data_IF_056868870173
#
_entry.id   IF_056868870173
#
_cell.length_a   1.000
_cell.length_b   1.000
_cell.length_c   1.000
_cell.angle_alpha   90.00
_cell.angle_beta   90.00
_cell.angle_gamma   90.00
#
_symmetry.space_group_name_H-M   'P 1'
#
loop_
_entity.id
_entity.type
_entity.pdbx_description
1 polymer ?
#
# COMPACT_ATOMS: atom_id res chain seq x y z
N UNK A 1 35.86 -0.12 27.74
CA UNK A 1 35.17 0.63 27.76
C UNK A 1 34.61 0.57 26.09
N UNK A 2 33.02 0.51 26.05
CA UNK A 2 32.91 0.33 24.78
C UNK A 2 32.84 1.51 23.86
N UNK A 3 33.18 1.38 22.48
CA UNK A 3 33.56 2.35 21.79
C UNK A 3 32.26 3.17 21.36
N UNK A 4 32.11 4.47 21.48
CA UNK A 4 31.39 5.38 21.33
C UNK A 4 30.64 4.74 19.55
N UNK A 5 29.12 4.74 20.16
CA UNK A 5 28.33 4.18 18.67
C UNK A 5 28.05 5.57 17.51
N UNK A 6 29.04 5.75 16.96
CA UNK A 6 28.86 7.55 16.12
C UNK A 6 27.72 6.33 14.65
N UNK A 7 27.34 5.10 14.71
CA UNK A 7 25.89 5.03 14.30
C UNK A 7 24.79 5.64 14.91
N UNK A 8 23.86 6.57 13.92
CA UNK A 8 22.74 7.45 14.72
C UNK A 8 22.69 8.81 15.50
N UNK A 9 24.18 9.41 14.73
CA UNK A 9 24.16 10.59 15.59
C UNK A 9 23.58 11.79 14.23
N UNK A 10 22.00 12.30 14.47
CA UNK A 10 21.84 13.24 13.93
C UNK A 10 22.60 14.29 13.53
N UNK A 11 22.34 14.40 11.90
CA UNK A 11 23.41 15.38 11.38
C UNK A 11 22.39 16.84 11.35
N UNK A 12 23.36 17.86 12.02
CA UNK A 12 22.65 19.22 12.17
C UNK A 12 22.62 19.80 10.96
N UNK A 13 21.41 19.98 10.27
CA UNK A 13 21.27 21.39 9.29
C UNK A 13 21.09 20.65 7.89
N UNK A 14 20.95 19.17 8.04
CA UNK A 14 20.62 18.39 6.79
C UNK A 14 18.61 17.98 7.21
N UNK A 15 18.44 18.19 6.30
CA UNK A 15 17.02 17.64 5.43
C UNK A 15 17.19 16.51 4.30
N UNK A 16 16.35 15.76 4.10
CA UNK A 16 16.71 14.43 3.54
C UNK A 16 15.24 14.24 2.62
N UNK A 17 14.87 14.66 1.56
CA UNK A 17 13.49 14.33 0.63
C UNK A 17 13.58 12.79 0.14
N UNK A 18 12.73 11.99 -0.03
CA UNK A 18 12.69 10.75 -0.23
C UNK A 18 11.21 10.91 -1.14
N UNK A 19 11.08 10.99 -2.31
CA UNK A 19 9.63 11.02 -2.60
C UNK A 19 8.96 9.83 -3.53
N UNK A 20 7.77 9.70 -3.28
CA UNK A 20 6.93 8.34 -3.33
C UNK A 20 5.49 8.50 -4.17
N UNK A 21 5.19 7.68 -4.55
CA UNK A 21 3.77 7.80 -5.40
C UNK A 21 3.13 6.75 -4.67
N UNK A 22 1.22 7.15 -4.32
CA UNK A 22 0.60 6.70 -3.35
C UNK A 22 -0.41 6.69 -4.10
N UNK A 23 -1.29 6.13 -4.41
CA UNK A 23 -3.07 6.42 -5.21
C UNK A 23 -3.68 4.91 -5.17
N UNK A 24 -4.99 4.79 -6.13
CA UNK A 24 -5.41 3.68 -5.94
C UNK A 24 -6.27 3.59 -7.34
N UNK A 25 -6.30 2.37 -7.80
CA UNK A 25 -6.64 1.28 -9.71
C UNK A 25 -8.06 0.82 -8.94
N UNK A 26 -8.86 1.38 -9.95
CA UNK A 26 -10.06 0.80 -9.79
C UNK A 26 -10.52 0.17 -11.20
N UNK A 27 -11.15 -1.13 -11.21
CA UNK A 27 -11.07 -2.44 -12.86
C UNK A 27 -12.31 -2.58 -12.44
N UNK A 28 -13.37 -2.04 -13.56
CA UNK A 28 -14.90 -2.96 -13.22
C UNK A 28 -14.86 -4.11 -13.35
N UNK A 29 -15.66 -5.29 -12.63
CA UNK A 29 -15.94 -7.01 -12.91
C UNK A 29 -16.55 -6.50 -14.52
N UNK A 30 -15.98 -7.77 -15.42
CA UNK A 30 -16.17 -8.11 -16.59
C UNK A 30 -15.52 -9.31 -16.56
N UNK A 31 -15.49 -9.57 -18.83
CA UNK A 31 -15.26 -10.92 -18.74
C UNK A 31 -13.05 -11.00 -18.24
N UNK A 32 -12.49 -9.93 -18.75
CA UNK A 32 -11.04 -9.94 -18.25
C UNK A 32 -10.99 -9.81 -17.09
N UNK A 33 -11.81 -9.37 -16.12
CA UNK A 33 -11.70 -9.43 -14.62
C UNK A 33 -12.82 -10.08 -13.57
N UNK A 34 -12.81 -11.10 -14.01
CA UNK A 34 -14.08 -12.09 -12.76
C UNK A 34 -14.31 -12.04 -11.78
N UNK A 35 -15.39 -11.91 -11.19
CA UNK A 35 -16.16 -11.26 -10.13
C UNK A 35 -15.01 -12.91 -8.86
N UNK A 36 -14.42 -12.24 -8.41
CA UNK A 36 -14.23 -13.91 -7.31
C UNK A 36 -14.86 -14.32 -6.30
N UNK A 37 -15.34 -15.72 -6.29
CA UNK A 37 -16.05 -16.46 -5.39
C UNK A 37 -16.64 -15.99 -3.58
N UNK A 38 -17.77 -15.56 -3.66
CA UNK A 38 -17.94 -14.76 -2.42
C UNK A 38 -18.05 -13.03 -2.48
N UNK A 39 -18.04 -12.62 -3.35
CA UNK A 39 -18.17 -11.29 -3.53
C UNK A 39 -19.50 -10.71 -3.80
N UNK A 40 -20.32 -9.88 -3.01
CA UNK A 40 -21.69 -9.86 -3.03
C UNK A 40 -22.32 -9.48 -4.23
N UNK A 41 -23.31 -9.42 -4.97
CA UNK A 41 -24.20 -8.95 -6.75
C UNK A 41 -23.62 -7.81 -6.55
N UNK A 42 -23.61 -7.22 -5.50
CA UNK A 42 -23.93 -5.39 -5.65
C UNK A 42 -22.67 -4.01 -6.10
N UNK A 43 -21.73 -5.76 -5.82
CA UNK A 43 -20.39 -5.00 -6.08
C UNK A 43 -19.82 -4.68 -8.11
N UNK A 44 -19.20 -3.20 -8.00
CA UNK A 44 -19.38 -3.33 -9.45
C UNK A 44 -17.66 -2.89 -9.66
N UNK A 45 -17.01 -2.83 -9.20
CA UNK A 45 -15.35 -2.59 -9.10
C UNK A 45 -14.20 -3.00 -8.10
N UNK A 46 -13.69 -3.76 -8.67
CA UNK A 46 -12.17 -4.14 -7.85
C UNK A 46 -11.14 -2.99 -8.12
N UNK A 47 -11.04 -2.97 -6.28
CA UNK A 47 -9.75 -1.85 -6.36
C UNK A 47 -8.39 -2.17 -5.44
N UNK A 48 -7.39 -1.76 -6.17
CA UNK A 48 -6.37 -1.84 -5.40
C UNK A 48 -5.80 -0.50 -5.12
N UNK A 49 -5.25 -0.59 -3.54
CA UNK A 49 -4.31 0.84 -3.08
C UNK A 49 -3.45 0.59 -3.12
N UNK A 50 -2.33 1.20 -3.84
CA UNK A 50 -0.65 1.00 -3.53
C UNK A 50 0.50 2.24 -3.49
N UNK A 51 1.51 1.88 -2.51
CA UNK A 51 2.63 2.66 -2.42
C UNK A 51 4.06 2.22 -3.28
N UNK A 52 4.10 2.73 -4.12
CA UNK A 52 5.80 2.50 -4.59
C UNK A 52 6.33 4.14 -4.67
N UNK A 53 7.76 3.57 -5.28
CA UNK A 53 8.95 4.48 -5.14
C UNK A 53 8.76 5.58 -7.10
N UNK A 54 9.33 6.35 -6.55
CA UNK A 54 9.38 7.12 -8.12
C UNK A 54 10.55 6.49 -9.10
N UNK A 55 10.08 6.32 -10.27
CA UNK A 55 11.28 4.98 -10.89
C UNK A 55 11.48 4.18 -10.14
N UNK A 56 10.44 2.94 -10.09
CA UNK A 56 10.57 1.85 -9.56
C UNK A 56 11.95 1.99 -8.31
N UNK A 57 12.24 2.89 -7.82
CA UNK A 57 12.67 2.74 -6.49
C UNK A 57 12.40 2.04 -5.29
N UNK A 58 13.23 0.85 -4.87
CA UNK A 58 12.83 0.19 -3.45
C UNK A 58 12.94 1.25 -2.21
N UNK A 59 11.46 1.46 -1.88
CA UNK A 59 11.41 1.94 -0.56
C UNK A 59 11.70 1.96 0.37
N UNK A 60 11.99 0.14 0.54
CA UNK A 60 11.64 -0.17 1.64
C UNK A 60 13.01 0.05 2.77
N UNK A 61 13.96 0.51 2.49
CA UNK A 61 15.37 0.50 2.82
C UNK A 61 15.31 1.79 3.70
N UNK A 62 13.77 2.35 4.08
CA UNK A 62 13.53 3.74 4.62
C UNK A 62 11.71 3.71 5.00
N UNK A 63 11.03 2.97 4.67
CA UNK A 63 9.94 2.65 4.75
C UNK A 63 9.96 1.05 5.57
N UNK A 64 9.46 1.52 7.33
CA UNK A 64 9.26 0.27 7.80
C UNK A 64 7.96 -0.79 7.90
N UNK A 65 6.80 0.04 7.83
CA UNK A 65 5.44 -0.24 7.50
C UNK A 65 4.77 0.91 7.19
N UNK A 66 3.86 0.30 6.04
CA UNK A 66 2.22 1.06 5.85
C UNK A 66 1.14 0.64 6.76
N UNK A 67 0.07 1.76 6.81
CA UNK A 67 -0.91 1.17 7.19
C UNK A 67 -2.22 1.80 6.27
N UNK A 68 -3.02 1.21 5.50
CA UNK A 68 -4.10 1.49 5.03
C UNK A 68 -5.19 1.48 6.20
N UNK A 69 -5.97 2.91 6.19
CA UNK A 69 -7.54 2.87 6.90
C UNK A 69 -8.27 3.01 5.49
N UNK A 70 -9.37 1.92 5.98
CA UNK A 70 -10.61 1.88 4.50
C UNK A 70 -12.19 2.13 5.74
N UNK A 71 -12.89 2.05 4.90
CA UNK A 71 -14.31 2.91 5.62
C UNK A 71 -14.46 1.35 6.40
N UNK A 72 -15.05 1.77 7.44
CA UNK A 72 -15.59 0.49 8.43
C UNK A 72 -16.77 -0.31 8.61
N UNK A 73 -17.24 0.02 7.20
CA UNK A 73 -17.97 -0.90 6.49
C UNK A 73 -17.52 -2.04 5.72
N UNK A 74 -16.01 -2.02 5.62
CA UNK A 74 -15.17 -2.99 5.44
C UNK A 74 -14.44 -3.83 6.58
N UNK A 75 -14.45 -5.14 6.72
CA UNK A 75 -13.53 -5.82 7.37
C UNK A 75 -12.31 -5.92 7.20
N UNK A 76 -12.00 -5.66 8.77
CA UNK A 76 -10.45 -5.59 9.13
C UNK A 76 -10.28 -3.89 8.00
N UNK A 77 -10.58 -3.04 8.55
CA UNK A 77 -10.69 -1.54 7.85
C UNK A 77 -9.09 -1.40 8.08
N UNK A 78 -8.13 -1.60 8.77
CA UNK A 78 -7.02 -0.96 9.34
C UNK A 78 -5.96 -2.62 8.79
N UNK A 79 -5.43 -2.15 8.14
CA UNK A 79 -4.92 -3.31 7.26
C UNK A 79 -2.75 -2.66 7.13
N UNK A 80 -2.37 -3.11 7.83
CA UNK A 80 -0.94 -3.14 7.61
C UNK A 80 -0.02 -4.02 6.34
N UNK A 81 0.77 -3.62 5.61
CA UNK A 81 1.71 -3.98 4.90
C UNK A 81 3.45 -3.88 5.49
N UNK A 82 4.59 -4.88 5.03
CA UNK A 82 5.59 -4.66 5.78
C UNK A 82 6.64 -5.37 4.77
N UNK A 83 7.91 -4.82 4.76
CA UNK A 83 8.64 -5.21 3.62
C UNK A 83 9.38 -6.50 3.01
N UNK A 84 8.71 -8.09 3.96
CA UNK A 84 9.03 -8.98 2.85
C UNK A 84 7.85 -9.50 2.34
N UNK A 85 6.43 -8.16 2.15
CA UNK A 85 5.19 -8.51 1.30
C UNK A 85 5.55 -7.46 0.20
N UNK A 86 6.46 -6.41 0.09
CA UNK A 86 6.71 -5.60 -1.13
C UNK A 86 7.33 -7.01 -2.61
N UNK A 87 6.48 -7.46 -3.18
CA UNK A 87 7.20 -8.25 -4.08
C UNK A 87 7.36 -6.97 -5.20
N UNK A 88 8.79 -7.57 -6.29
CA UNK A 88 8.89 -6.59 -7.18
C UNK A 88 7.98 -7.00 -8.52
N UNK A 89 7.24 -7.92 -8.46
CA UNK A 89 6.27 -8.15 -9.60
C UNK A 89 4.81 -7.82 -8.75
N UNK A 90 4.69 -6.72 -8.70
CA UNK A 90 3.44 -6.20 -8.26
C UNK A 90 3.37 -6.08 -7.02
N UNK A 91 2.84 -5.10 -5.96
CA UNK A 91 2.65 -5.30 -4.62
C UNK A 91 1.50 -5.94 -5.02
N UNK A 92 1.35 -7.30 -4.61
CA UNK A 92 0.44 -7.69 -3.95
C UNK A 92 -0.47 -7.60 -2.49
N UNK A 93 -0.39 -6.14 -2.73
CA UNK A 93 -1.70 -5.57 -2.17
C UNK A 93 -2.80 -6.08 -2.56
N UNK A 94 -3.18 -6.95 -1.76
CA UNK A 94 -4.58 -8.06 -1.62
C UNK A 94 -5.94 -7.30 -2.53
N UNK A 95 -5.56 -7.61 -3.80
CA UNK A 95 -7.12 -7.28 -4.50
C UNK A 95 -8.10 -6.90 -3.72
N UNK A 96 -8.35 -5.87 -3.70
CA UNK A 96 -9.68 -5.52 -2.86
C UNK A 96 -10.60 -5.44 -3.35
N UNK A 97 -11.06 -6.58 -3.80
CA UNK A 97 -12.72 -6.79 -4.28
C UNK A 97 -13.33 -6.40 -2.94
N UNK A 98 -13.83 -5.09 -2.34
CA UNK A 98 -14.46 -4.76 -1.69
C UNK A 98 -15.54 -3.33 -1.08
N UNK A 99 -15.99 -3.24 -2.03
CA UNK A 99 -17.19 -2.13 -1.44
C UNK A 99 -16.83 -1.01 -0.78
N UNK A 100 -16.34 0.27 -1.57
CA UNK A 100 -16.74 1.37 -1.67
C UNK A 100 -17.88 1.59 -2.73
N UNK A 101 -18.66 2.41 -1.89
CA UNK A 101 -19.69 3.30 -3.10
C UNK A 101 -18.75 4.59 -3.34
N UNK A 102 -18.24 4.57 -4.51
CA UNK A 102 -17.92 6.25 -4.78
C UNK A 102 -18.96 6.85 -4.71
N UNK A 103 -19.15 7.51 -3.63
CA UNK A 103 -19.98 8.39 -3.59
C UNK A 103 -19.61 9.70 -4.07
N UNK A 104 -20.24 10.11 -5.39
CA UNK A 104 -19.24 11.77 -6.12
C UNK A 104 -18.99 12.08 -5.42
#
# INVERSE_FOLDING_TARGET
>A
MAPPSNLGKRVKGTQVCRPFIYGTTAIPFGPQNPKPPGVPDDHTHSWQVFVKGLDDTDITYWLRRIQFKLHESIPNHVRSASPPSFSPSFPHIQSLTTSGLLLP
#
